data_IF_598653041871
#
_entry.id   IF_598653041871
#
_cell.length_a   1.000
_cell.length_b   1.000
_cell.length_c   1.000
_cell.angle_alpha   90.00
_cell.angle_beta   90.00
_cell.angle_gamma   90.00
#
_symmetry.space_group_name_H-M   'P 1'
#
loop_
_entity.id
_entity.type
_entity.pdbx_description
1 polymer ?
#
# COMPACT_ATOMS: atom_id res chain seq x y z
N UNK A 1 1.27 6.26 -16.87
CA UNK A 1 -0.46 6.19 -16.11
C UNK A 1 -1.31 5.52 -15.12
N UNK A 2 -1.15 6.05 -13.99
CA UNK A 2 -1.96 5.25 -12.47
C UNK A 2 -3.22 4.71 -12.95
N UNK A 3 -3.05 3.28 -12.52
CA UNK A 3 -4.68 2.59 -12.40
C UNK A 3 -4.83 2.29 -11.27
N UNK A 4 -6.19 2.37 -10.85
CA UNK A 4 -6.51 2.05 -9.34
C UNK A 4 -7.67 0.60 -9.85
N UNK A 5 -6.76 0.11 -8.61
CA UNK A 5 -7.56 -1.64 -8.41
C UNK A 5 -8.06 -1.52 -7.11
N UNK A 6 -9.31 -1.89 -7.79
CA UNK A 6 -10.48 -2.39 -6.78
C UNK A 6 -11.07 -3.69 -6.59
N UNK A 7 -11.70 -4.14 -5.27
CA UNK A 7 -12.66 -5.18 -5.39
C UNK A 7 -14.29 -4.80 -5.24
N UNK A 8 -14.05 -3.27 -4.66
CA UNK A 8 -15.71 -2.96 -4.65
C UNK A 8 -16.13 -1.46 -6.39
N UNK A 9 -16.83 -2.75 -6.99
CA UNK A 9 -17.47 -2.18 -8.31
C UNK A 9 -18.39 -0.64 -7.67
N UNK A 10 -19.05 -0.37 -7.02
CA UNK A 10 -19.72 1.46 -6.26
C UNK A 10 -18.35 2.14 -6.63
N UNK A 11 -17.01 2.00 -5.86
CA UNK A 11 -15.99 2.85 -5.93
C UNK A 11 -15.21 3.01 -7.17
N UNK A 12 -15.35 1.66 -7.91
CA UNK A 12 -14.82 1.88 -9.23
C UNK A 12 -15.85 2.69 -10.11
N UNK A 13 -16.96 2.68 -10.26
CA UNK A 13 -17.96 3.55 -10.85
C UNK A 13 -17.63 4.96 -10.66
N UNK A 14 -17.65 5.62 -9.23
CA UNK A 14 -17.52 6.47 -8.37
C UNK A 14 -15.82 7.50 -9.08
N UNK A 15 -14.89 6.38 -8.82
CA UNK A 15 -13.50 7.00 -9.49
C UNK A 15 -13.61 7.18 -11.06
N UNK A 16 -14.03 6.74 -11.85
CA UNK A 16 -14.28 6.43 -13.28
C UNK A 16 -15.25 8.06 -13.58
N UNK A 17 -15.98 8.43 -12.72
CA UNK A 17 -16.82 9.79 -12.47
C UNK A 17 -16.23 10.54 -13.06
N UNK A 18 -14.78 10.66 -12.14
CA UNK A 18 -13.55 11.72 -11.53
C UNK A 18 -12.79 11.51 -12.76
N UNK A 19 -12.86 10.53 -13.49
CA UNK A 19 -11.48 10.93 -14.75
C UNK A 19 -10.86 9.78 -14.22
N UNK A 20 -10.66 8.84 -13.22
CA UNK A 20 -9.41 8.03 -12.98
C UNK A 20 -9.92 6.51 -13.82
N UNK A 21 -8.87 5.89 -13.70
CA UNK A 21 -8.78 4.81 -14.58
C UNK A 21 -8.89 3.74 -13.58
N UNK A 22 -9.90 3.10 -13.07
CA UNK A 22 -10.37 2.49 -12.45
C UNK A 22 -11.07 0.97 -12.81
N UNK A 23 -10.41 -0.58 -12.64
CA UNK A 23 -10.85 -1.41 -12.64
C UNK A 23 -11.03 -2.42 -11.56
N UNK A 24 -12.20 -3.18 -11.84
CA UNK A 24 -12.00 -4.54 -10.70
C UNK A 24 -11.05 -5.13 -10.89
N UNK A 25 -10.45 -6.00 -9.78
CA UNK A 25 -9.28 -6.84 -9.79
C UNK A 25 -9.18 -8.37 -10.58
N UNK A 26 -10.77 -8.49 -10.88
CA UNK A 26 -10.83 -10.05 -11.04
C UNK A 26 -11.21 -9.68 -12.83
N UNK A 27 -11.68 -8.50 -13.20
CA UNK A 27 -12.10 -8.48 -14.50
C UNK A 27 -10.84 -8.77 -15.52
N UNK A 28 -11.19 -8.65 -16.85
CA UNK A 28 -9.98 -9.27 -17.76
C UNK A 28 -8.66 -7.50 -17.86
N UNK A 29 -9.12 -6.75 -17.88
CA UNK A 29 -8.51 -5.66 -17.73
C UNK A 29 -7.44 -5.04 -16.39
N UNK A 30 -8.71 -5.32 -15.27
CA UNK A 30 -7.92 -5.71 -14.33
C UNK A 30 -6.87 -6.43 -13.95
N UNK A 31 -7.01 -7.93 -14.29
CA UNK A 31 -5.84 -8.77 -14.38
C UNK A 31 -4.63 -8.20 -15.34
N UNK A 32 -4.96 -7.67 -16.36
CA UNK A 32 -4.09 -7.02 -17.35
C UNK A 32 -3.34 -6.39 -16.88
N UNK A 33 -3.75 -5.16 -16.18
CA UNK A 33 -2.73 -4.10 -15.28
C UNK A 33 -2.11 -4.82 -14.62
N UNK A 34 -2.95 -5.32 -13.48
CA UNK A 34 -2.25 -6.27 -12.72
C UNK A 34 -1.17 -6.98 -12.80
N UNK A 35 -1.12 -7.73 -14.04
CA UNK A 35 0.35 -8.69 -13.90
C UNK A 35 1.41 -7.97 -14.99
N UNK A 36 1.36 -6.84 -15.88
CA UNK A 36 2.05 -5.62 -16.65
C UNK A 36 2.76 -4.31 -15.35
N UNK A 37 2.11 -4.29 -14.37
CA UNK A 37 2.19 -3.24 -13.44
C UNK A 37 3.65 -3.72 -12.82
N UNK A 38 4.45 -2.88 -12.70
CA UNK A 38 5.76 -2.69 -12.20
C UNK A 38 5.74 -2.45 -10.65
N UNK A 39 5.34 -1.29 -10.59
CA UNK A 39 4.76 -0.60 -9.08
C UNK A 39 3.33 -1.10 -8.64
N UNK A 40 3.28 -1.59 -7.59
CA UNK A 40 1.67 -1.70 -6.68
C UNK A 40 1.77 -0.99 -5.33
N UNK A 41 0.95 0.16 -5.61
CA UNK A 41 1.35 1.01 -4.04
C UNK A 41 -0.16 0.80 -3.63
N UNK A 42 -0.48 0.51 -2.30
CA UNK A 42 -1.44 0.05 -1.19
C UNK A 42 -1.33 0.74 0.09
N UNK A 43 -1.91 0.95 0.90
CA UNK A 43 -2.26 0.97 1.99
C UNK A 43 -2.49 0.18 3.63
N UNK A 44 -2.64 -0.83 3.39
CA UNK A 44 -2.71 -2.40 4.01
C UNK A 44 -1.92 -3.20 3.61
N UNK A 45 -2.34 -4.28 3.07
CA UNK A 45 -2.10 -5.71 2.47
C UNK A 45 -1.57 -5.47 0.98
N UNK A 46 -1.04 -6.49 0.14
CA UNK A 46 -0.87 -6.08 -1.01
C UNK A 46 -2.39 -7.10 -1.64
N UNK A 47 -2.93 -7.50 -1.10
CA UNK A 47 -4.67 -8.21 -0.81
C UNK A 47 -5.59 -6.92 -1.43
N UNK A 48 -5.01 -5.85 -1.08
CA UNK A 48 -5.89 -4.42 -1.69
C UNK A 48 -5.87 -4.40 -2.99
N UNK A 49 -4.71 -4.38 -3.88
CA UNK A 49 -4.74 -4.66 -5.27
C UNK A 49 -5.27 -6.13 -5.45
N UNK A 50 -3.86 -6.83 -5.67
CA UNK A 50 -4.71 -8.35 -6.06
C UNK A 50 -2.94 -9.36 -5.91
N UNK A 51 -2.45 -10.02 -4.49
CA UNK A 51 -1.69 -11.10 -4.25
C UNK A 51 -1.20 -11.56 -5.18
N UNK A 52 -2.16 -12.37 -6.08
CA UNK A 52 -1.80 -13.44 -6.66
C UNK A 52 -0.75 -13.25 -7.99
N UNK A 53 -1.33 -11.57 -8.35
CA UNK A 53 -0.53 -11.16 -9.40
C UNK A 53 0.62 -10.05 -9.20
N UNK A 54 0.88 -10.12 -8.10
CA UNK A 54 2.20 -9.28 -7.31
C UNK A 54 3.72 -9.90 -7.77
N UNK A 55 3.90 -11.38 -8.38
CA UNK A 55 5.07 -11.72 -8.13
C UNK A 55 6.14 -11.10 -9.13
N UNK A 56 6.65 -10.02 -8.98
CA UNK A 56 7.46 -9.40 -9.57
C UNK A 56 7.77 -7.69 -9.49
N UNK A 57 6.31 -7.66 -8.64
CA UNK A 57 6.07 -6.08 -8.90
C UNK A 57 6.87 -5.28 -7.55
N UNK A 58 7.35 -4.33 -7.82
CA UNK A 58 8.08 -3.40 -6.83
C UNK A 58 6.55 -3.07 -5.69
N UNK A 59 6.82 -3.53 -4.06
CA UNK A 59 5.57 -3.17 -3.12
C UNK A 59 5.94 -2.03 -2.30
N UNK A 60 5.11 -0.95 -2.54
CA UNK A 60 4.99 0.55 -2.18
C UNK A 60 3.94 0.25 -0.68
N UNK A 61 4.12 -0.01 0.36
CA UNK A 61 2.99 -0.19 1.03
C UNK A 61 3.38 1.56 1.77
N UNK A 62 2.26 2.45 1.57
CA UNK A 62 1.83 3.64 2.20
C UNK A 62 1.52 3.99 3.65
N UNK A 63 0.94 2.63 4.11
CA UNK A 63 0.24 2.19 5.37
C UNK A 63 -0.74 3.55 5.07
N UNK A 64 -1.62 3.69 6.71
CA UNK A 64 -2.67 4.03 6.96
C UNK A 64 -2.72 4.97 8.27
N UNK A 65 -1.77 4.78 8.91
CA UNK A 65 -1.58 5.47 10.30
C UNK A 65 -0.64 5.24 11.38
N UNK A 66 -0.74 5.99 12.09
CA UNK A 66 0.55 5.83 13.25
C UNK A 66 0.32 4.80 14.16
N UNK A 67 1.31 4.21 14.05
CA UNK A 67 1.54 3.02 14.92
C UNK A 67 1.48 2.67 16.29
N UNK A 68 0.45 3.39 16.95
CA UNK A 68 0.77 3.30 18.59
C UNK A 68 0.68 2.16 19.32
N UNK A 69 0.02 0.71 18.63
CA UNK A 69 -0.47 -0.36 18.95
C UNK A 69 0.50 -1.54 18.51
N UNK A 70 0.65 -2.83 19.13
CA UNK A 70 1.81 -3.64 18.34
C UNK A 70 0.77 -4.41 17.56
N UNK A 71 1.16 -4.66 16.54
CA UNK A 71 0.45 -4.88 15.10
C UNK A 71 1.33 -5.91 14.22
N UNK A 72 0.71 -6.59 13.29
CA UNK A 72 0.98 -7.28 12.28
C UNK A 72 1.30 -8.57 13.70
N UNK A 73 3.31 -8.76 12.74
CA UNK A 73 3.83 -9.81 13.79
C UNK A 73 4.60 -9.05 15.13
N UNK A 74 4.06 -8.19 15.21
CA UNK A 74 4.21 -7.65 16.17
C UNK A 74 2.82 -7.99 18.00
N UNK A 75 2.18 -8.28 17.03
CA UNK A 75 0.68 -8.58 17.54
C UNK A 75 1.25 -10.86 18.77
N UNK A 76 0.88 -9.51 19.86
CA UNK A 76 0.63 -10.80 20.87
C UNK A 76 -0.23 -11.29 21.68
N UNK A 77 -1.61 -10.37 21.29
CA UNK A 77 -3.24 -10.63 21.88
C UNK A 77 -4.08 -11.00 21.01
N UNK A 78 -5.12 -12.07 21.23
CA UNK A 78 -6.01 -12.11 20.20
C UNK A 78 -6.20 -12.75 18.63
N UNK A 79 -7.06 -13.05 18.52
CA UNK A 79 -7.15 -13.76 17.28
C UNK A 79 -6.24 -13.57 15.72
N UNK A 80 -5.88 -12.30 15.86
CA UNK A 80 -4.63 -12.30 15.06
C UNK A 80 -3.16 -12.85 15.59
N UNK A 81 -2.64 -12.65 16.53
CA UNK A 81 -1.58 -13.12 17.24
C UNK A 81 -1.70 -14.41 16.56
N UNK A 82 -2.64 -15.62 16.19
CA UNK A 82 -2.60 -16.81 15.55
C UNK A 82 -2.45 -16.51 14.10
N UNK A 83 -2.57 -15.82 13.63
CA UNK A 83 -2.64 -15.78 11.96
C UNK A 83 -1.18 -15.44 12.12
N UNK A 84 -0.33 -14.11 12.29
CA UNK A 84 0.91 -14.17 12.22
C UNK A 84 2.02 -15.09 12.82
N UNK A 85 1.57 -15.92 13.41
CA UNK A 85 2.62 -17.26 13.74
C UNK A 85 3.33 -17.72 12.37
N UNK A 86 4.35 -17.67 12.35
CA UNK A 86 4.92 -18.28 11.13
C UNK A 86 5.04 -19.75 11.16
N UNK A 87 4.22 -20.55 10.53
CA UNK A 87 4.13 -21.66 10.54
C UNK A 87 3.32 -22.12 9.17
N UNK A 88 3.51 -23.55 8.90
CA UNK A 88 3.33 -23.95 7.32
C UNK A 88 1.72 -23.10 7.11
N UNK A 89 1.12 -23.52 8.28
CA UNK A 89 -0.63 -23.31 7.61
C UNK A 89 -1.05 -22.10 7.57
N UNK A 90 0.01 -21.18 8.34
CA UNK A 90 -0.57 -19.78 8.02
C UNK A 90 0.06 -19.20 6.95
N UNK A 91 1.09 -19.35 6.36
CA UNK A 91 1.96 -19.04 4.95
C UNK A 91 1.18 -19.56 3.54
N UNK A 92 0.20 -20.87 3.95
CA UNK A 92 -0.66 -21.41 3.05
C UNK A 92 -1.98 -20.54 2.87
N UNK A 93 -2.53 -20.40 4.19
CA UNK A 93 -3.99 -19.94 4.09
C UNK A 93 -3.67 -18.40 4.50
N UNK A 94 -2.91 -17.47 4.43
CA UNK A 94 -3.10 -15.87 4.08
C UNK A 94 -1.18 -15.32 3.89
N UNK A 95 -1.21 -16.41 2.34
CA UNK A 95 0.31 -16.06 1.93
C UNK A 95 0.61 -14.27 1.59
N UNK A 96 -0.62 -13.85 1.85
CA UNK A 96 -0.57 -12.53 1.48
C UNK A 96 0.43 -11.64 2.52
N UNK A 97 0.36 -11.92 3.85
CA UNK A 97 0.68 -11.65 5.18
C UNK A 97 2.11 -11.56 5.05
N UNK A 98 2.44 -12.63 4.56
CA UNK A 98 4.20 -13.17 4.46
C UNK A 98 4.93 -12.16 3.45
N UNK A 99 3.88 -11.72 2.57
CA UNK A 99 4.66 -11.41 1.31
C UNK A 99 4.90 -9.86 1.75
N UNK A 100 6.44 -9.16 1.93
CA UNK A 100 6.83 -7.97 2.62
C UNK A 100 7.25 -7.31 1.40
N UNK A 101 6.87 -5.54 1.76
CA UNK A 101 6.66 -5.00 0.88
C UNK A 101 8.45 -4.43 0.72
N UNK A 102 8.95 -3.79 -0.86
CA UNK A 102 10.05 -3.73 -0.68
C UNK A 102 10.45 -1.81 -0.32
N UNK A 103 9.44 -1.11 -0.38
CA UNK A 103 8.94 0.12 0.61
C UNK A 103 8.32 -0.10 1.00
N UNK A 104 8.49 0.94 2.35
CA UNK A 104 7.42 1.24 3.14
C UNK A 104 7.86 2.61 3.82
N UNK A 105 6.12 3.41 3.94
CA UNK A 105 6.30 5.11 4.29
C UNK A 105 6.14 4.75 5.71
N UNK A 106 6.65 5.83 6.26
CA UNK A 106 6.78 6.36 7.76
C UNK A 106 6.57 7.49 7.96
N UNK A 107 6.49 8.08 9.32
CA UNK A 107 6.05 9.82 9.37
C UNK A 107 7.63 10.20 10.30
N UNK A 108 8.30 8.92 11.13
CA UNK A 108 9.63 9.69 11.91
C UNK A 108 10.20 8.30 11.74
N UNK A 109 11.65 8.93 12.91
CA UNK A 109 12.86 7.66 12.49
C UNK A 109 11.97 6.54 13.76
N UNK A 110 11.57 6.96 14.68
CA UNK A 110 10.68 6.15 15.62
C UNK A 110 9.93 5.27 15.05
N UNK A 111 8.94 5.90 14.29
CA UNK A 111 8.04 4.70 13.45
C UNK A 111 8.55 3.81 12.53
N UNK A 112 9.41 4.35 11.80
CA UNK A 112 11.09 3.51 10.79
C UNK A 112 11.05 2.21 11.39
N UNK A 113 11.31 2.29 12.82
CA UNK A 113 11.83 1.60 13.88
C UNK A 113 10.86 0.77 14.56
N UNK A 114 9.58 0.90 14.47
CA UNK A 114 8.25 0.65 14.91
C UNK A 114 7.35 -0.64 13.63
N UNK A 115 8.01 0.35 12.63
CA UNK A 115 7.13 -0.85 11.50
C UNK A 115 8.30 -1.84 11.20
N UNK A 116 9.33 -1.66 11.01
CA UNK A 116 10.58 -2.47 11.04
C UNK A 116 10.45 -4.01 11.51
N UNK A 117 10.17 -3.26 12.82
CA UNK A 117 9.72 -4.61 14.11
C UNK A 117 8.63 -5.21 13.60
N UNK A 118 7.22 -4.84 13.51
CA UNK A 118 5.78 -4.97 13.44
C UNK A 118 5.87 -5.88 11.95
N UNK A 119 6.20 -5.55 11.11
CA UNK A 119 6.28 -6.27 9.29
C UNK A 119 7.69 -7.04 9.57
N UNK A 120 8.65 -6.93 10.01
CA UNK A 120 9.48 -8.16 9.80
C UNK A 120 10.32 -7.19 8.29
N UNK A 121 10.79 -5.80 8.45
CA UNK A 121 11.19 -5.34 7.47
C UNK A 121 12.17 -5.03 7.67
N UNK A 122 13.69 -4.68 6.80
CA UNK A 122 14.60 -4.13 6.97
C UNK A 122 14.59 -2.66 6.91
N UNK A 123 15.06 -1.95 8.04
CA UNK A 123 14.92 -0.37 8.37
C UNK A 123 15.16 0.46 7.14
N UNK A 124 15.90 -0.21 6.31
CA UNK A 124 16.44 0.91 5.22
C UNK A 124 15.37 0.86 4.18
N UNK A 125 14.52 -0.25 3.89
CA UNK A 125 13.05 -0.60 3.35
C UNK A 125 12.21 0.81 4.25
N UNK A 126 12.12 1.43 5.41
CA UNK A 126 11.40 2.70 5.96
C UNK A 126 11.72 3.66 5.66
N UNK A 127 11.42 4.61 5.00
CA UNK A 127 11.21 5.89 4.16
C UNK A 127 10.36 6.95 4.57
N UNK A 128 10.76 7.47 5.75
CA UNK A 128 10.47 8.96 6.52
C UNK A 128 10.29 10.16 5.68
N UNK A 129 9.22 9.78 5.05
CA UNK A 129 8.98 11.20 4.04
C UNK A 129 7.52 11.55 4.58
N UNK A 130 6.26 11.10 5.55
CA UNK A 130 5.17 11.40 6.20
C UNK A 130 4.25 10.80 5.49
N UNK A 131 2.57 11.25 5.49
CA UNK A 131 1.63 10.57 4.56
C UNK A 131 1.21 11.17 3.61
N UNK A 132 1.29 11.06 2.22
CA UNK A 132 0.61 12.12 1.35
C UNK A 132 -0.76 12.63 1.85
N UNK A 133 -1.51 11.84 2.45
CA UNK A 133 -3.17 12.54 2.55
C UNK A 133 -2.43 14.08 4.18
N UNK A 134 -1.64 14.08 4.44
CA UNK A 134 -1.02 14.24 5.30
C UNK A 134 -0.56 16.57 4.99
N UNK A 135 0.09 15.88 3.69
CA UNK A 135 0.06 17.24 2.94
C UNK A 135 -1.05 18.27 2.32
N UNK A 136 -2.42 17.37 2.42
CA UNK A 136 -3.66 18.40 2.40
C UNK A 136 -3.85 19.50 3.49
N UNK A 137 -3.10 19.33 4.30
CA UNK A 137 -3.26 20.27 5.15
C UNK A 137 -2.00 21.60 5.06
N UNK A 138 -0.67 21.41 3.87
CA UNK A 138 -0.49 22.59 3.85
C UNK A 138 -0.14 22.63 2.26
N UNK A 139 -1.27 22.32 1.88
CA UNK A 139 -1.89 22.55 0.19
C UNK A 139 -2.67 23.77 0.24
N UNK A 140 -2.74 24.31 -0.52
CA UNK A 140 -4.41 25.35 -0.45
C UNK A 140 -5.19 24.69 -1.09
N UNK A 141 -6.48 24.78 -0.20
CA UNK A 141 -7.39 23.58 -1.24
C UNK A 141 -8.15 23.86 -2.62
N UNK A 142 -7.77 25.57 -3.57
CA UNK A 142 -7.62 25.16 -4.74
C UNK A 142 -6.59 24.45 -5.67
N UNK A 143 -5.88 23.95 -4.89
CA UNK A 143 -4.40 23.57 -5.55
C UNK A 143 -4.86 21.94 -5.13
N UNK A 144 -5.53 21.19 -4.85
CA UNK A 144 -5.75 19.90 -4.13
C UNK A 144 -5.94 18.69 -5.28
N UNK A 145 -7.09 19.85 -5.48
CA UNK A 145 -8.04 18.27 -6.77
C UNK A 145 -7.03 18.08 -8.11
N UNK A 146 -6.09 18.48 -8.26
CA UNK A 146 -5.44 18.18 -9.49
C UNK A 146 -4.52 18.08 -9.45
N UNK A 147 -3.29 18.21 -8.19
CA UNK A 147 -1.97 17.43 -8.27
C UNK A 147 -2.26 16.56 -7.29
N UNK A 148 -2.68 15.73 -6.48
CA UNK A 148 -2.57 15.34 -5.49
C UNK A 148 -2.97 13.83 -6.01
N UNK A 149 -3.63 13.40 -6.69
CA UNK A 149 -3.83 12.42 -7.21
C UNK A 149 -3.09 12.46 -8.69
N UNK A 150 -2.09 12.86 -8.95
CA UNK A 150 -1.71 12.87 -10.43
C UNK A 150 -0.08 13.26 -10.46
N UNK A 151 0.50 13.30 -9.64
CA UNK A 151 2.14 14.28 -9.84
C UNK A 151 2.62 14.55 -8.68
N UNK A 152 2.68 15.52 -7.94
CA UNK A 152 3.79 15.34 -6.97
C UNK A 152 4.14 14.55 -6.40
N UNK A 153 3.67 13.80 -5.02
CA UNK A 153 4.22 13.14 -4.53
C UNK A 153 4.65 11.78 -5.23
N UNK A 154 4.66 11.16 -6.36
CA UNK A 154 4.91 9.80 -6.87
C UNK A 154 5.72 10.40 -7.91
N UNK A 155 6.02 11.40 -8.27
CA UNK A 155 6.91 11.80 -9.14
C UNK A 155 7.96 12.26 -8.52
N UNK A 156 8.27 12.80 -7.38
CA UNK A 156 9.41 13.28 -7.10
C UNK A 156 10.11 11.82 -6.12
N UNK A 157 9.46 10.36 -6.59
CA UNK A 157 10.01 9.86 -6.17
C UNK A 157 10.23 8.27 -6.76
N UNK A 158 9.37 8.41 -8.04
CA UNK A 158 9.75 7.89 -9.25
C UNK A 158 10.45 8.69 -10.35
N UNK A 159 10.59 9.56 -10.75
CA UNK A 159 10.78 10.57 -11.46
C UNK A 159 11.89 11.28 -11.52
N UNK A 160 12.27 11.96 -10.73
CA UNK A 160 13.53 12.58 -10.02
C UNK A 160 14.70 11.82 -10.23
N UNK A 161 15.55 11.86 -11.69
CA UNK A 161 16.63 11.26 -12.00
C UNK A 161 17.69 13.21 -12.93
#
# INVERSE_FOLDING_TARGET
IPIWISSNKSEILLLREKGINAYYRWSLYGLYHCLTSYYYIFSSHLSDINYWTSGGCFAVNLWHGVGIKKIEFATTVGIDSKIYVKNIFNRILFPYLFRKPDLFLSTSVFMSMHFSKCFQIDIRKCLNLGYPRCELFFLNANLIINDFFLGGFLRNIFFDE
#
